data_IF_929933801262
#
_entry.id   IF_929933801262
#
_cell.length_a   1.000
_cell.length_b   1.000
_cell.length_c   1.000
_cell.angle_alpha   90.00
_cell.angle_beta   90.00
_cell.angle_gamma   90.00
#
_symmetry.space_group_name_H-M   'P 1'
#
loop_
_entity.id
_entity.type
_entity.pdbx_description
1 polymer ?
#
# COMPACT_ATOMS: atom_id res chain seq x y z
N UNK A 1 10.71 -6.19 -21.21
CA UNK A 1 11.83 -6.03 -20.22
C UNK A 1 12.81 -7.38 -19.29
N UNK A 2 13.77 -6.59 -19.28
CA UNK A 2 15.36 -7.74 -18.78
C UNK A 2 15.70 -7.37 -17.35
N UNK A 3 15.02 -8.84 -16.55
CA UNK A 3 15.30 -7.59 -14.97
C UNK A 3 16.30 -9.45 -14.70
N UNK A 4 16.95 -9.04 -13.56
CA UNK A 4 18.03 -9.68 -13.09
C UNK A 4 17.95 -9.94 -11.66
N UNK A 5 17.42 -11.54 -11.14
CA UNK A 5 17.64 -11.57 -9.64
C UNK A 5 19.07 -11.16 -9.11
N UNK A 6 19.23 -10.01 -7.63
CA UNK A 6 20.43 -10.00 -6.99
C UNK A 6 20.10 -10.42 -5.83
N UNK A 7 19.18 -10.42 -5.05
CA UNK A 7 19.31 -11.10 -4.01
C UNK A 7 17.33 -11.90 -4.06
N UNK A 8 17.68 -12.98 -3.62
CA UNK A 8 16.63 -13.82 -3.37
C UNK A 8 16.65 -14.42 -1.56
N UNK A 9 15.73 -14.59 -0.84
CA UNK A 9 16.02 -14.81 0.63
C UNK A 9 14.28 -15.37 0.96
N UNK A 10 14.08 -16.06 1.93
CA UNK A 10 13.01 -16.94 2.53
C UNK A 10 12.29 -15.78 3.78
N UNK A 11 10.69 -15.64 3.40
CA UNK A 11 10.07 -15.19 4.43
C UNK A 11 8.79 -16.16 4.20
N UNK A 12 7.88 -16.88 5.31
CA UNK A 12 6.92 -17.46 4.98
C UNK A 12 5.64 -16.00 4.97
N UNK A 13 4.94 -16.46 4.10
CA UNK A 13 3.50 -15.52 4.05
C UNK A 13 4.14 -14.36 3.92
N UNK A 14 5.32 -13.37 3.42
CA UNK A 14 5.77 -12.57 2.50
C UNK A 14 4.60 -11.76 1.87
N UNK A 15 4.32 -10.72 2.86
CA UNK A 15 3.46 -9.36 2.47
C UNK A 15 3.57 -8.27 2.40
N UNK A 16 3.61 -7.45 3.61
CA UNK A 16 4.40 -6.05 3.46
C UNK A 16 5.75 -5.29 2.78
N UNK A 17 6.15 -4.66 2.25
CA UNK A 17 6.92 -3.97 1.69
C UNK A 17 7.01 -2.44 2.09
N UNK A 18 8.09 -2.09 2.68
CA UNK A 18 8.08 -0.86 2.46
C UNK A 18 10.05 -0.05 2.14
N UNK A 19 10.03 0.83 1.55
CA UNK A 19 11.40 1.73 1.68
C UNK A 19 11.29 3.03 2.52
N UNK A 20 12.62 2.85 3.31
CA UNK A 20 12.76 3.81 4.35
C UNK A 20 14.23 4.56 4.20
N UNK A 21 14.08 5.88 3.71
CA UNK A 21 15.07 6.75 3.72
C UNK A 21 15.47 7.84 3.87
N UNK A 22 16.43 8.25 3.96
CA UNK A 22 17.14 9.43 4.62
C UNK A 22 18.51 10.27 3.34
N UNK A 23 19.05 10.95 3.82
CA UNK A 23 19.94 11.54 2.76
C UNK A 23 21.29 10.96 3.13
N UNK A 24 21.47 9.62 4.48
CA UNK A 24 22.54 8.86 3.81
C UNK A 24 22.13 7.42 4.41
N UNK A 25 20.58 7.17 4.37
CA UNK A 25 20.35 5.72 4.75
C UNK A 25 19.37 5.35 3.50
N UNK A 26 19.34 3.85 3.66
CA UNK A 26 18.22 3.11 2.43
C UNK A 26 17.93 1.91 3.40
N UNK A 27 17.11 1.60 3.75
CA UNK A 27 16.51 0.85 3.88
C UNK A 27 15.18 0.06 3.04
N UNK A 28 15.16 -1.87 3.00
CA UNK A 28 13.95 -2.20 2.47
C UNK A 28 13.60 -3.05 3.78
N UNK A 29 12.45 -2.47 4.40
CA UNK A 29 11.29 -3.65 5.37
C UNK A 29 10.65 -4.67 4.21
N UNK A 30 10.69 -6.11 4.76
CA UNK A 30 9.79 -6.74 4.33
C UNK A 30 9.32 -7.55 5.59
N UNK A 31 7.82 -7.96 5.75
CA UNK A 31 7.26 -8.49 6.59
C UNK A 31 6.24 -9.12 6.24
N UNK A 32 5.84 -10.56 7.44
CA UNK A 32 4.91 -11.49 7.02
C UNK A 32 3.39 -11.33 7.68
N UNK A 33 2.45 -11.60 6.65
CA UNK A 33 1.02 -11.72 6.89
C UNK A 33 0.89 -13.19 8.06
N UNK A 34 1.61 -13.32 8.45
CA UNK A 34 1.80 -15.12 9.73
C UNK A 34 2.57 -14.27 10.77
N UNK A 35 2.36 -14.95 11.84
CA UNK A 35 3.16 -15.18 12.82
C UNK A 35 4.43 -15.31 12.44
N UNK A 36 5.48 -14.29 11.99
CA UNK A 36 6.50 -14.62 11.90
C UNK A 36 7.12 -13.35 11.22
N UNK A 37 8.71 -13.20 11.08
CA UNK A 37 9.34 -11.89 10.93
C UNK A 37 8.85 -10.57 10.39
N UNK A 38 9.92 -9.61 10.34
CA UNK A 38 10.31 -8.43 10.09
C UNK A 38 11.77 -8.38 9.54
N UNK A 39 11.82 -8.20 8.64
CA UNK A 39 13.64 -7.67 7.63
C UNK A 39 13.53 -6.36 6.91
N UNK A 40 14.76 -6.17 7.59
CA UNK A 40 15.38 -4.90 6.59
C UNK A 40 16.59 -5.40 6.11
N UNK A 41 16.61 -4.68 4.89
CA UNK A 41 17.72 -4.65 3.97
C UNK A 41 18.81 -3.78 3.78
N UNK A 42 19.85 -2.92 3.97
CA UNK A 42 20.35 -2.46 3.90
C UNK A 42 20.75 -2.20 2.03
N UNK A 43 20.19 -1.52 1.97
CA UNK A 43 20.48 -1.17 0.08
C UNK A 43 21.69 -0.60 0.01
N UNK A 44 22.49 0.19 0.90
CA UNK A 44 23.38 0.57 0.60
C UNK A 44 24.54 -0.06 1.48
N UNK A 45 24.80 -1.45 1.61
CA UNK A 45 25.65 -2.05 2.66
C UNK A 45 25.22 -3.49 1.35
N UNK A 46 24.98 -3.50 0.05
CA UNK A 46 24.56 -4.74 -0.81
C UNK A 46 23.70 -5.79 -0.34
N UNK A 47 22.30 -5.23 0.41
CA UNK A 47 21.15 -5.29 0.96
C UNK A 47 21.99 -6.28 2.16
N UNK A 48 22.86 -5.82 3.27
CA UNK A 48 23.07 -6.44 4.37
C UNK A 48 21.25 -6.51 5.11
N UNK A 49 21.44 -7.88 5.76
CA UNK A 49 19.94 -8.00 6.61
C UNK A 49 20.24 -8.00 7.86
N UNK A 50 18.66 -7.70 8.41
CA UNK A 50 18.90 -7.25 10.25
C UNK A 50 17.79 -7.92 10.17
N UNK A 51 16.93 -8.38 11.57
CA UNK A 51 15.63 -8.78 11.73
C UNK A 51 15.13 -7.83 12.57
N UNK A 52 13.95 -7.02 12.75
CA UNK A 52 13.85 -6.37 13.23
C UNK A 52 12.65 -7.01 14.34
N UNK A 53 11.49 -7.83 14.29
CA UNK A 53 11.38 -8.95 14.85
C UNK A 53 11.20 -10.32 14.53
N UNK A 54 10.96 -11.18 15.25
CA UNK A 54 11.31 -12.81 14.54
C UNK A 54 9.88 -13.71 15.01
N UNK A 55 9.18 -12.89 15.69
CA UNK A 55 7.73 -13.36 15.65
C UNK A 55 6.49 -11.97 15.45
N UNK A 56 5.33 -12.50 16.26
CA UNK A 56 4.39 -11.76 15.75
C UNK A 56 3.46 -11.70 14.86
N UNK A 57 4.16 -10.96 13.74
CA UNK A 57 3.86 -10.80 12.21
C UNK A 57 2.33 -10.64 12.24
N UNK A 58 1.62 -10.36 10.83
CA UNK A 58 0.26 -10.28 10.80
C UNK A 58 0.36 -8.82 10.58
N UNK A 59 1.65 -8.38 9.74
CA UNK A 59 2.05 -7.16 9.29
C UNK A 59 1.15 -6.23 7.63
N UNK A 60 0.36 -5.74 7.44
CA UNK A 60 0.03 -5.18 6.19
C UNK A 60 0.61 -4.11 6.05
N UNK A 61 0.92 -2.94 6.46
CA UNK A 61 1.41 -1.94 6.26
C UNK A 61 2.04 -1.31 7.27
N UNK A 62 3.69 -0.79 6.61
CA UNK A 62 4.69 -0.31 6.86
C UNK A 62 4.82 0.94 6.62
N UNK A 63 4.63 2.01 7.21
CA UNK A 63 4.85 3.66 6.66
C UNK A 63 5.86 4.55 7.23
N UNK A 64 6.99 5.14 6.37
CA UNK A 64 7.65 5.59 7.09
C UNK A 64 7.63 6.99 7.70
N UNK A 65 7.68 7.10 9.20
CA UNK A 65 7.65 8.59 9.98
C UNK A 65 7.96 9.48 9.23
N UNK A 66 7.43 10.75 8.20
CA UNK A 66 8.17 11.62 7.58
C UNK A 66 8.95 12.36 7.98
N UNK A 67 10.39 12.43 7.13
CA UNK A 67 11.37 13.41 7.46
C UNK A 67 12.15 12.73 8.58
N UNK A 68 11.76 11.17 8.99
CA UNK A 68 13.00 10.08 9.39
C UNK A 68 12.92 9.05 9.10
N UNK A 69 14.03 7.85 9.78
CA UNK A 69 13.89 6.62 9.66
C UNK A 69 13.03 5.77 10.47
N UNK A 70 12.41 6.47 11.25
CA UNK A 70 11.17 6.14 11.99
C UNK A 70 9.98 5.32 10.96
N UNK A 71 8.85 4.48 11.34
CA UNK A 71 8.09 3.83 10.99
C UNK A 71 7.03 3.43 12.01
N UNK A 72 6.11 3.41 11.99
CA UNK A 72 4.71 3.04 11.71
C UNK A 72 4.33 1.69 10.94
N UNK A 73 3.92 0.43 11.93
CA UNK A 73 3.41 -0.95 11.26
C UNK A 73 1.92 -1.44 12.06
N UNK A 74 1.59 -2.09 10.78
CA UNK A 74 0.56 -2.70 11.51
C UNK A 74 1.13 -4.09 12.25
N UNK A 75 0.88 -4.95 13.56
CA UNK A 75 0.74 -6.16 13.63
C UNK A 75 -0.22 -7.04 13.91
N UNK A 76 -0.02 -8.77 14.12
CA UNK A 76 -1.95 -9.00 14.38
C UNK A 76 -2.96 -8.52 13.34
N UNK A 77 -2.69 -8.37 12.21
CA UNK A 77 -3.55 -9.00 11.32
C UNK A 77 -3.20 -10.49 10.55
N UNK A 78 -3.81 -11.15 11.03
CA UNK A 78 -3.55 -12.68 10.21
C UNK A 78 -4.45 -12.86 9.15
N UNK A 79 -4.06 -13.64 8.22
CA UNK A 79 -4.78 -14.51 7.64
C UNK A 79 -6.53 -15.18 7.42
N UNK A 80 -7.17 -14.34 6.52
CA UNK A 80 -8.33 -14.57 7.09
C UNK A 80 -9.14 -13.83 7.91
N UNK A 81 -8.68 -12.63 7.84
CA UNK A 81 -8.78 -11.55 8.18
C UNK A 81 -9.22 -11.71 10.09
N UNK A 82 -8.54 -12.11 10.60
CA UNK A 82 -8.05 -12.78 11.95
C UNK A 82 -7.48 -11.06 12.66
N UNK A 83 -8.09 -10.25 12.86
CA UNK A 83 -7.61 -9.16 13.00
C UNK A 83 -8.19 -8.50 14.08
N UNK A 84 -9.05 -8.85 14.78
CA UNK A 84 -9.46 -8.27 16.27
C UNK A 84 -8.51 -7.72 17.22
N UNK A 85 -7.39 -8.28 17.13
CA UNK A 85 -6.16 -7.38 18.00
C UNK A 85 -5.39 -7.16 17.21
N UNK A 86 -5.18 -6.52 16.37
CA UNK A 86 -4.86 -5.77 15.21
C UNK A 86 -4.06 -4.35 15.93
N UNK A 87 -3.15 -3.89 15.98
CA UNK A 87 -2.19 -2.50 16.90
C UNK A 87 -1.53 -1.84 15.54
N UNK A 88 -1.41 -1.08 16.12
CA UNK A 88 0.06 0.11 15.37
C UNK A 88 1.20 -0.28 16.25
N UNK A 89 2.56 -0.30 15.19
CA UNK A 89 3.74 -0.46 16.65
C UNK A 89 4.28 1.32 16.04
N UNK A 90 5.34 1.25 16.60
CA UNK A 90 6.56 2.48 16.28
C UNK A 90 7.51 1.68 16.34
N UNK A 91 8.62 1.83 14.90
CA UNK A 91 10.04 1.57 14.92
C UNK A 91 10.66 2.69 15.11
N UNK A 92 11.06 2.72 16.17
CA UNK A 92 12.44 4.04 16.43
C UNK A 92 13.70 3.33 16.41
N UNK A 93 14.30 4.47 14.78
CA UNK A 93 15.11 3.94 14.47
C UNK A 93 16.95 4.70 15.70
N UNK A 94 17.38 3.20 15.60
CA UNK A 94 18.42 3.25 16.56
C UNK A 94 20.18 3.64 15.70
N UNK A 95 20.00 3.38 14.56
CA UNK A 95 21.17 3.69 13.94
C UNK A 95 21.43 1.71 13.65
N UNK A 96 22.88 2.30 12.66
CA UNK A 96 23.15 0.65 11.91
C UNK A 96 21.82 -0.52 11.77
N UNK A 97 20.82 -0.21 11.33
CA UNK A 97 19.97 -0.60 10.85
C UNK A 97 18.78 -1.59 11.48
N UNK A 98 18.85 -0.82 13.17
CA UNK A 98 18.23 -1.02 14.20
C UNK A 98 16.97 -0.32 14.51
N UNK A 99 16.04 -1.15 15.35
CA UNK A 99 14.96 -0.52 15.41
C UNK A 99 14.66 -0.43 17.00
N UNK A 100 13.64 0.28 17.55
CA UNK A 100 13.12 -0.18 19.06
C UNK A 100 12.00 -0.37 18.50
N UNK A 101 11.22 -1.23 18.92
CA UNK A 101 9.44 -1.66 18.69
C UNK A 101 8.84 -1.43 20.01
N UNK A 102 7.87 -0.42 20.00
CA UNK A 102 7.03 0.06 20.82
C UNK A 102 5.98 0.10 20.41
N UNK A 103 4.27 -0.46 21.37
CA UNK A 103 3.09 -0.44 21.08
C UNK A 103 2.77 1.45 21.04
N UNK A 104 1.75 1.31 19.91
CA UNK A 104 1.49 2.87 19.92
C UNK A 104 -0.47 2.85 20.15
N UNK A 105 -0.95 1.81 19.89
CA UNK A 105 -2.38 1.37 20.41
C UNK A 105 -3.12 0.53 19.39
N UNK A 106 -3.97 -0.34 19.99
CA UNK A 106 -5.11 -0.69 19.26
C UNK A 106 -6.19 -0.40 17.95
N UNK A 107 -6.28 -1.29 17.10
CA UNK A 107 -6.58 -0.67 15.86
C UNK A 107 -7.10 -2.05 15.15
N UNK A 108 -8.39 -2.84 15.81
CA UNK A 108 -8.81 -3.57 15.22
C UNK A 108 -9.31 -4.04 13.48
N UNK A 109 -8.88 -4.58 12.74
CA UNK A 109 -9.34 -5.11 11.70
C UNK A 109 -8.19 -3.95 10.55
N UNK A 110 -7.38 -2.84 11.26
CA UNK A 110 -6.56 -1.73 9.90
C UNK A 110 -5.82 -2.55 8.81
N UNK A 111 -6.34 -2.37 8.09
CA UNK A 111 -6.04 -3.14 6.87
C UNK A 111 -4.61 -2.08 6.08
N UNK A 112 -5.17 -0.68 5.77
CA UNK A 112 -4.24 0.40 5.42
C UNK A 112 -3.94 1.72 6.37
N UNK A 113 -3.11 2.45 6.69
CA UNK A 113 -2.46 3.31 7.09
C UNK A 113 -1.55 4.05 6.18
N UNK A 114 -1.65 5.92 7.11
CA UNK A 114 -0.75 6.45 5.91
C UNK A 114 -0.27 7.76 6.45
N UNK A 115 0.79 8.01 6.95
CA UNK A 115 1.24 9.33 7.49
C UNK A 115 1.28 10.75 6.80
N UNK A 116 1.20 11.37 6.40
CA UNK A 116 1.36 12.60 5.52
C UNK A 116 1.57 13.93 6.70
N UNK A 117 2.48 13.97 5.98
CA UNK A 117 2.86 15.29 6.18
C UNK A 117 2.61 16.53 5.94
N UNK A 118 2.15 18.01 6.89
CA UNK A 118 1.27 19.05 6.18
C UNK A 118 2.50 20.11 5.79
N UNK A 119 1.82 20.59 5.72
CA UNK A 119 2.92 22.43 5.18
C UNK A 119 2.46 22.73 6.76
N UNK A 120 2.04 22.47 7.36
CA UNK A 120 2.02 23.13 8.92
C UNK A 120 3.56 22.61 10.27
N UNK A 121 4.35 20.84 9.42
CA UNK A 121 4.67 20.51 10.02
C UNK A 121 4.16 19.63 10.84
N UNK A 122 2.51 19.34 10.73
CA UNK A 122 2.21 18.28 11.64
C UNK A 122 1.77 17.18 10.66
N UNK A 123 1.76 15.35 12.03
CA UNK A 123 2.30 14.31 10.35
C UNK A 123 0.29 14.11 10.66
N UNK A 124 -0.53 14.06 9.42
CA UNK A 124 -1.90 13.75 9.82
C UNK A 124 -1.82 11.95 9.65
N UNK A 125 -2.51 11.76 10.57
CA UNK A 125 -2.56 9.99 10.47
C UNK A 125 -4.00 9.58 9.93
N UNK A 126 -4.44 8.97 8.82
CA UNK A 126 -5.23 8.11 8.01
C UNK A 126 -5.08 6.82 7.93
N UNK A 127 -6.29 6.11 9.04
CA UNK A 127 -6.56 4.67 9.02
C UNK A 127 -7.79 4.14 8.24
N UNK A 128 -7.77 2.59 7.56
CA UNK A 128 -8.61 2.02 7.05
C UNK A 128 -8.76 0.31 7.22
N UNK A 129 -9.88 0.58 7.97
CA UNK A 129 -10.05 -0.81 8.50
C UNK A 129 -10.97 -1.87 7.58
N UNK A 130 -10.68 -2.90 7.40
CA UNK A 130 -11.28 -3.65 6.22
C UNK A 130 -12.78 -4.05 6.97
N UNK A 131 -13.15 -4.20 8.13
CA UNK A 131 -14.47 -4.10 8.78
C UNK A 131 -14.38 -3.60 10.26
N UNK A 132 -15.67 -3.39 10.79
CA UNK A 132 -15.53 -2.76 12.02
C UNK A 132 -15.41 -4.27 13.01
N UNK A 133 -15.80 -5.23 12.55
CA UNK A 133 -15.85 -6.53 13.43
C UNK A 133 -16.65 -7.83 12.47
N UNK A 134 -15.84 -8.86 12.76
CA UNK A 134 -16.34 -10.27 12.23
C UNK A 134 -16.39 -11.29 13.16
N UNK A 135 -17.20 -12.42 13.35
CA UNK A 135 -18.39 -13.34 13.71
C UNK A 135 -17.23 -14.87 13.10
N UNK A 136 -17.25 -14.79 11.60
CA UNK A 136 -16.62 -15.89 10.98
C UNK A 136 -15.67 -15.03 9.25
N UNK A 137 -14.66 -15.65 9.09
CA UNK A 137 -13.99 -15.39 7.70
C UNK A 137 -14.93 -14.57 6.93
N UNK A 138 -16.28 -15.17 6.72
CA UNK A 138 -16.88 -14.83 5.39
C UNK A 138 -17.90 -13.53 5.84
N UNK A 139 -17.74 -12.94 6.81
CA UNK A 139 -18.76 -12.10 7.64
C UNK A 139 -18.07 -10.60 7.19
N UNK A 140 -19.23 -10.50 6.58
CA UNK A 140 -18.74 -9.01 5.99
C UNK A 140 -19.81 -7.96 6.59
N UNK A 141 -20.45 -8.26 7.48
CA UNK A 141 -21.91 -7.36 7.95
C UNK A 141 -21.70 -6.04 8.18
N UNK A 142 -20.55 -5.88 9.14
CA UNK A 142 -19.95 -4.74 10.09
C UNK A 142 -18.93 -4.26 8.91
N UNK A 143 -19.11 -2.81 8.24
CA UNK A 143 -18.47 -2.09 7.32
C UNK A 143 -16.98 -1.51 8.48
N UNK A 144 -16.26 -1.60 7.26
CA UNK A 144 -14.71 -1.01 7.86
C UNK A 144 -15.22 0.81 7.99
N UNK A 145 -13.94 1.25 8.92
CA UNK A 145 -14.32 2.78 9.23
C UNK A 145 -13.00 4.06 8.00
N UNK A 146 -13.02 4.63 8.52
CA UNK A 146 -12.16 5.23 7.96
C UNK A 146 -11.96 5.92 9.59
N UNK A 147 -10.66 6.07 9.61
CA UNK A 147 -10.17 6.77 10.91
C UNK A 147 -9.22 8.08 10.00
N UNK A 148 -9.17 9.42 11.20
CA UNK A 148 -8.49 10.37 10.99
C UNK A 148 -7.72 10.91 12.15
N UNK A 149 -6.59 11.39 12.12
CA UNK A 149 -6.30 12.22 13.62
C UNK A 149 -5.03 12.52 12.65
N UNK A 150 -4.11 12.94 13.99
CA UNK A 150 -2.54 13.31 14.02
C UNK A 150 -1.15 12.31 14.43
N UNK A 151 -0.08 11.79 14.29
CA UNK A 151 1.10 11.68 14.67
C UNK A 151 1.93 12.75 14.97
N UNK A 152 1.99 12.40 16.75
CA UNK A 152 2.90 13.53 17.37
C UNK A 152 4.16 12.78 17.53
N UNK A 153 5.16 13.00 16.80
CA UNK A 153 6.65 12.69 16.71
C UNK A 153 7.72 12.53 18.06
N UNK A 154 7.02 13.07 18.84
CA UNK A 154 7.61 13.80 20.25
C UNK A 154 7.47 13.03 21.31
N UNK A 155 5.99 12.63 21.08
CA UNK A 155 5.43 11.74 22.42
C UNK A 155 5.37 10.47 21.69
N UNK A 156 5.38 10.13 20.86
CA UNK A 156 5.36 8.58 19.28
C UNK A 156 3.66 8.44 19.25
N UNK A 157 3.05 9.68 20.12
CA UNK A 157 1.48 8.51 19.89
C UNK A 157 0.77 9.32 19.04
N UNK A 158 -0.60 8.96 18.33
CA UNK A 158 -1.64 9.20 17.77
C UNK A 158 -2.61 10.36 18.61
N UNK A 159 -3.11 11.06 18.01
CA UNK A 159 -3.60 12.39 18.90
C UNK A 159 -4.99 12.57 18.28
N UNK A 160 -6.08 12.93 18.71
CA UNK A 160 -7.34 13.37 18.44
C UNK A 160 -7.63 12.65 16.80
N UNK A 161 -7.70 11.54 17.16
CA UNK A 161 -7.69 10.25 16.44
C UNK A 161 -9.43 10.29 16.19
N UNK A 162 -10.49 10.10 15.08
CA UNK A 162 -11.56 10.34 15.06
C UNK A 162 -12.65 9.21 13.87
N UNK A 163 -13.47 8.69 14.22
CA UNK A 163 -13.81 8.41 12.87
C UNK A 163 -14.50 8.99 12.02
N UNK A 164 -14.47 9.52 10.61
CA UNK A 164 -15.11 9.67 9.93
C UNK A 164 -16.49 9.18 9.48
N UNK A 165 -17.73 10.03 9.47
CA UNK A 165 -19.21 9.14 9.36
C UNK A 165 -19.17 7.96 8.35
N UNK A 166 -18.31 7.92 7.11
CA UNK A 166 -18.26 6.68 5.93
C UNK A 166 -18.13 5.92 6.56
N UNK A 167 -19.00 4.64 6.43
CA UNK A 167 -17.95 3.45 6.73
C UNK A 167 -18.20 2.68 5.44
N UNK A 168 -17.21 1.58 4.50
CA UNK A 168 -17.11 0.94 3.45
C UNK A 168 -17.33 -0.65 3.67
N UNK A 169 -17.75 -1.47 2.96
CA UNK A 169 -17.41 -2.71 3.23
C UNK A 169 -16.30 -3.11 1.92
N UNK A 170 -15.14 -4.08 2.69
CA UNK A 170 -14.41 -4.96 2.49
C UNK A 170 -13.41 -3.06 2.30
N UNK A 171 -13.34 -2.28 2.63
CA UNK A 171 -12.11 -1.51 2.70
C UNK A 171 -10.98 -1.75 2.64
N UNK A 172 -10.33 -2.09 1.51
CA UNK A 172 -9.24 -2.93 1.27
C UNK A 172 -7.92 -2.17 0.29
N UNK A 173 -8.10 -1.18 -0.41
CA UNK A 173 -7.32 -0.53 -0.76
C UNK A 173 -7.08 1.16 -0.58
N UNK A 174 -5.77 1.72 -0.62
CA UNK A 174 -5.72 3.18 -0.40
C UNK A 174 -4.28 3.12 -1.08
N UNK A 175 -4.22 4.17 -1.40
CA UNK A 175 -3.24 4.87 -2.55
C UNK A 175 -3.42 6.24 -2.52
N UNK A 176 -1.89 6.86 -2.27
CA UNK A 176 -1.81 8.52 -1.51
C UNK A 176 -1.55 9.18 -2.68
N UNK A 177 -2.09 10.15 -2.67
CA UNK A 177 -1.75 11.03 -3.45
C UNK A 177 -1.21 12.34 -2.87
N UNK A 178 -0.16 12.31 -1.79
CA UNK A 178 0.21 13.73 -1.40
C UNK A 178 0.51 14.76 -2.12
N UNK A 179 1.08 14.76 -3.09
CA UNK A 179 1.47 16.20 -4.02
C UNK A 179 -0.03 17.18 -3.97
N UNK A 180 -1.00 16.44 -4.48
CA UNK A 180 -2.46 16.95 -4.70
C UNK A 180 -3.50 17.19 -3.51
N UNK A 181 -3.14 16.68 -2.43
CA UNK A 181 -3.34 16.75 -0.61
C UNK A 181 -4.58 15.42 -1.18
N UNK A 182 -4.56 14.45 -1.15
CA UNK A 182 -5.92 13.48 -1.17
C UNK A 182 -5.39 12.02 -1.48
N UNK A 183 -6.20 11.06 -0.61
CA UNK A 183 -6.21 9.95 -1.13
C UNK A 183 -7.09 9.14 -1.89
N UNK A 184 -7.15 7.99 -2.56
CA UNK A 184 -8.31 7.16 -3.25
C UNK A 184 -8.32 6.01 -1.98
N UNK A 185 -9.42 5.73 -1.89
CA UNK A 185 -9.85 4.53 -0.95
C UNK A 185 -10.53 3.92 -1.66
N UNK A 186 -10.44 2.28 -1.85
CA UNK A 186 -11.66 1.63 -2.39
C UNK A 186 -12.10 0.60 -1.53
N UNK A 187 -13.25 -0.07 -1.93
CA UNK A 187 -14.30 -0.86 -1.06
C UNK A 187 -15.52 -1.38 -2.18
N UNK A 188 -16.36 -2.30 -1.74
CA UNK A 188 -17.21 -3.01 -2.52
C UNK A 188 -18.25 -1.32 -2.88
N UNK A 189 -18.82 -0.67 -2.29
CA UNK A 189 -19.04 1.15 -2.67
C UNK A 189 -18.09 1.78 -3.82
N UNK A 190 -16.90 1.31 -4.41
CA UNK A 190 -15.82 1.66 -5.30
C UNK A 190 -14.72 2.68 -4.96
N UNK A 191 -14.71 3.80 -5.59
CA UNK A 191 -13.50 4.61 -5.24
C UNK A 191 -13.98 5.84 -4.51
N UNK A 192 -13.47 6.23 -3.72
CA UNK A 192 -13.49 7.51 -2.93
C UNK A 192 -12.00 8.58 -2.59
N UNK A 193 -12.37 9.80 -2.76
CA UNK A 193 -11.31 10.60 -2.69
C UNK A 193 -11.16 10.69 -1.53
N UNK A 194 -10.71 11.07 -0.27
CA UNK A 194 -10.47 11.41 0.74
C UNK A 194 -9.12 12.59 0.65
N UNK A 195 -10.07 13.90 0.59
CA UNK A 195 -9.30 15.04 0.46
C UNK A 195 -9.01 15.88 1.82
N UNK A 196 -7.31 16.25 2.44
CA UNK A 196 -7.33 16.67 3.24
C UNK A 196 -7.40 17.70 3.70
N UNK A 197 -6.93 18.35 5.33
CA UNK A 197 -7.35 19.42 5.51
C UNK A 197 -5.86 20.44 5.19
N UNK A 198 -6.74 21.85 4.34
CA UNK A 198 -5.97 22.42 4.27
C UNK A 198 -6.59 23.80 4.68
N UNK A 199 -5.55 24.84 5.40
CA UNK A 199 -5.97 25.98 6.04
C UNK A 199 -7.01 25.99 6.61
N UNK A 200 -7.96 25.80 6.65
CA UNK A 200 -9.90 26.29 7.84
C UNK A 200 -10.65 24.95 7.02
N UNK A 201 -10.24 23.91 6.05
CA UNK A 201 -11.34 23.53 5.30
C UNK A 201 -10.96 22.28 6.49
N UNK A 202 -12.35 21.29 5.75
CA UNK A 202 -12.17 19.79 6.97
C UNK A 202 -11.69 18.63 5.62
N UNK A 203 -11.59 17.77 6.41
CA UNK A 203 -11.76 16.41 5.34
C UNK A 203 -13.15 16.17 4.67
N UNK A 204 -12.45 16.34 3.32
CA UNK A 204 -13.58 15.40 2.35
C UNK A 204 -13.84 14.43 1.78
N UNK A 205 -15.02 13.83 1.85
CA UNK A 205 -15.37 12.26 0.85
C UNK A 205 -15.84 12.81 -0.10
N UNK A 206 -15.41 12.12 -1.48
CA UNK A 206 -16.62 12.28 -2.43
C UNK A 206 -16.08 11.34 -3.52
N UNK A 207 -17.36 10.08 -3.51
CA UNK A 207 -17.12 8.81 -4.44
C UNK A 207 -16.87 9.78 -5.85
N UNK A 208 -16.22 8.89 -6.56
CA UNK A 208 -15.32 8.95 -7.87
C UNK A 208 -16.24 7.78 -8.52
N UNK A 209 -16.37 6.44 -8.11
CA UNK A 209 -16.48 5.56 -9.15
C UNK A 209 -17.40 4.69 -8.21
N UNK A 210 -18.41 4.49 -8.71
CA UNK A 210 -19.44 2.93 -7.88
C UNK A 210 -19.90 1.51 -7.82
N UNK A 211 -18.10 1.42 -9.13
CA UNK A 211 -18.26 -0.42 -8.62
C UNK A 211 -17.52 -0.56 -7.80
N UNK A 212 -17.55 -2.26 -7.65
CA UNK A 212 -16.54 -2.80 -6.05
C UNK A 212 -15.42 -3.08 -7.04
N UNK A 213 -14.44 -1.78 -6.05
CA UNK A 213 -12.89 -2.09 -6.87
C UNK A 213 -11.86 -2.30 -5.40
N UNK A 214 -10.96 -3.48 -5.18
CA UNK A 214 -10.48 -4.32 -4.53
C UNK A 214 -8.80 -3.01 -4.18
N UNK A 215 -8.37 -2.64 -5.19
CA UNK A 215 -7.12 -1.68 -5.22
C UNK A 215 -7.29 -0.38 -6.47
N UNK A 216 -6.44 0.24 -6.39
CA UNK A 216 -6.25 1.51 -7.25
C UNK A 216 -4.86 1.80 -7.02
N UNK A 217 -3.95 2.30 -8.06
CA UNK A 217 -3.18 2.93 -8.76
C UNK A 217 -3.24 4.52 -9.96
N UNK A 218 -2.88 5.38 -10.01
CA UNK A 218 -2.79 6.19 -10.72
C UNK A 218 -1.38 6.51 -11.34
N UNK A 219 -1.43 7.28 -13.31
CA UNK A 219 -0.27 7.48 -13.77
C UNK A 219 -0.48 8.34 -14.40
N UNK A 220 -0.12 9.34 -14.67
CA UNK A 220 0.12 10.07 -16.63
C UNK A 220 0.56 8.57 -17.52
N UNK A 221 0.17 8.03 -17.93
CA UNK A 221 1.08 6.86 -18.40
C UNK A 221 1.33 7.53 -20.16
N UNK A 222 0.28 8.23 -20.89
CA UNK A 222 0.87 8.82 -22.07
C UNK A 222 1.31 10.06 -22.16
N UNK A 223 1.58 10.72 -21.25
CA UNK A 223 2.27 11.89 -20.88
C UNK A 223 1.07 13.76 -21.39
N UNK A 224 -0.09 13.28 -21.57
CA UNK A 224 -0.89 14.37 -21.98
C UNK A 224 -1.18 15.16 -21.06
N UNK A 225 -1.12 14.55 -19.81
CA UNK A 225 -0.96 15.72 -18.22
C UNK A 225 -2.48 15.32 -17.57
N UNK A 226 -2.84 14.19 -18.03
CA UNK A 226 -4.04 13.47 -16.94
C UNK A 226 -3.84 12.21 -16.43
N UNK A 227 -4.35 11.50 -15.55
CA UNK A 227 -4.14 10.33 -14.68
C UNK A 227 -5.11 8.92 -14.99
N UNK A 228 -4.14 7.99 -15.83
CA UNK A 228 -5.03 6.68 -16.09
C UNK A 228 -5.10 5.82 -14.77
N UNK A 229 -6.12 5.74 -14.64
CA UNK A 229 -6.65 4.81 -12.73
C UNK A 229 -6.76 3.25 -13.59
N UNK A 230 -5.11 2.34 -13.21
CA UNK A 230 -5.23 0.95 -12.80
C UNK A 230 -5.91 0.19 -11.90
N UNK A 231 -7.36 -0.34 -11.99
CA UNK A 231 -7.54 -1.51 -11.08
C UNK A 231 -7.78 -2.44 -11.38
N UNK A 232 -8.19 -3.25 -9.72
CA UNK A 232 -8.60 -4.58 -9.43
C UNK A 232 -9.74 -4.35 -9.05
N UNK A 233 -10.78 -5.21 -9.72
CA UNK A 233 -11.72 -5.19 -10.03
C UNK A 233 -12.39 -7.35 -9.65
N UNK A 234 -13.18 -7.82 -8.64
CA UNK A 234 -13.82 -7.04 -7.30
C UNK A 234 -12.63 -7.52 -6.82
N UNK A 235 -13.11 -7.05 -5.69
CA UNK A 235 -12.26 -7.64 -4.07
C UNK A 235 -11.47 -9.13 -4.06
N UNK A 236 -10.10 -8.99 -3.93
CA UNK A 236 -9.38 -9.85 -4.61
C UNK A 236 -9.91 -10.49 -5.96
N UNK A 237 -10.55 -9.77 -7.04
CA UNK A 237 -11.45 -10.22 -7.70
C UNK A 237 -9.88 -10.70 -8.97
N UNK A 238 -10.94 -11.37 -10.35
CA UNK A 238 -9.76 -11.48 -11.09
C UNK A 238 -10.11 -10.79 -12.78
N UNK A 239 -10.10 -9.70 -12.23
CA UNK A 239 -10.44 -8.56 -13.45
C UNK A 239 -9.31 -7.26 -13.29
N UNK A 240 -8.10 -7.28 -14.08
CA UNK A 240 -7.60 -6.02 -14.43
C UNK A 240 -8.47 -4.76 -15.30
N UNK A 241 -8.59 -3.60 -14.97
CA UNK A 241 -8.79 -2.57 -16.04
C UNK A 241 -7.95 -1.12 -15.67
N UNK A 242 -7.71 -1.07 -16.96
CA UNK A 242 -6.98 1.05 -17.16
C UNK A 242 -8.40 1.56 -17.38
N UNK A 243 -8.91 2.68 -16.79
CA UNK A 243 -9.74 3.40 -17.11
C UNK A 243 -9.11 5.11 -17.22
N UNK A 244 -10.20 5.86 -17.66
CA UNK A 244 -9.75 7.37 -18.06
C UNK A 244 -9.91 8.05 -17.03
N UNK A 245 -8.92 9.62 -16.04
CA UNK A 245 -9.28 10.01 -15.33
C UNK A 245 -10.69 10.22 -14.43
N UNK A 246 -11.66 10.23 -15.39
CA UNK A 246 -12.90 10.75 -15.12
C UNK A 246 -13.32 8.97 -15.18
N UNK A 247 -12.90 8.24 -14.99
CA UNK A 247 -13.67 6.57 -14.69
C UNK A 247 -14.41 5.98 -15.73
N UNK A 248 -14.81 7.13 -16.71
CA UNK A 248 -16.33 7.01 -18.07
C UNK A 248 -15.47 5.84 -18.71
N UNK A 249 -14.24 6.08 -19.33
CA UNK A 249 -13.12 5.18 -21.00
C UNK A 249 -12.71 4.25 -20.40
N UNK A 250 -12.79 2.71 -20.56
CA UNK A 250 -12.18 1.98 -20.23
C UNK A 250 -11.24 1.76 -21.77
N UNK A 251 -10.05 1.86 -21.17
CA UNK A 251 -8.83 2.11 -22.12
C UNK A 251 -8.05 1.16 -22.46
N UNK A 252 -8.27 0.25 -21.43
CA UNK A 252 -7.74 -1.17 -21.04
C UNK A 252 -8.39 -2.10 -20.31
N UNK A 253 -8.67 -3.60 -21.22
CA UNK A 253 -8.88 -4.22 -19.99
C UNK A 253 -8.03 -5.42 -20.55
N UNK A 254 -7.46 -6.64 -19.30
CA UNK A 254 -6.58 -7.72 -19.56
C UNK A 254 -6.97 -8.73 -20.30
N UNK A 255 -7.07 -9.09 -20.88
CA UNK A 255 -8.16 -10.53 -21.94
C UNK A 255 -7.99 -11.92 -20.97
N UNK A 256 -7.44 -11.96 -20.24
CA UNK A 256 -7.69 -13.01 -19.25
C UNK A 256 -8.35 -12.67 -17.82
N UNK A 257 -8.42 -13.95 -16.78
CA UNK A 257 -9.14 -13.62 -15.96
C UNK A 257 -7.37 -13.64 -15.04
N UNK A 258 -7.28 -13.21 -13.95
CA UNK A 258 -6.29 -12.84 -12.97
C UNK A 258 -6.53 -13.12 -11.06
N UNK A 259 -6.90 -14.53 -11.36
CA UNK A 259 -7.75 -14.28 -10.17
C UNK A 259 -7.15 -14.34 -8.82
N UNK A 260 -7.24 -13.35 -8.12
CA UNK A 260 -6.84 -13.01 -6.75
C UNK A 260 -5.84 -11.67 -7.06
N UNK A 261 -6.05 -11.25 -7.89
CA UNK A 261 -5.82 -10.20 -8.11
C UNK A 261 -5.06 -8.92 -6.79
N UNK A 262 -3.83 -8.90 -6.77
CA UNK A 262 -3.38 -8.37 -5.28
C UNK A 262 -2.14 -7.54 -5.32
N UNK A 263 -1.19 -7.61 -5.97
CA UNK A 263 0.08 -6.62 -6.37
C UNK A 263 -0.32 -5.51 -7.05
N UNK A 264 -0.12 -4.36 -6.99
CA UNK A 264 -0.27 -2.93 -7.63
C UNK A 264 0.63 -2.05 -7.75
N UNK A 265 1.09 -1.36 -8.72
CA UNK A 265 1.96 -0.57 -8.50
C UNK A 265 2.48 0.52 -9.27
N UNK A 266 2.83 1.56 -9.51
CA UNK A 266 2.26 3.05 -10.49
C UNK A 266 3.96 3.77 -10.03
N UNK A 267 4.62 4.27 -11.33
CA UNK A 267 5.59 4.86 -11.20
C UNK A 267 6.59 4.97 -12.36
N UNK A 268 7.68 5.23 -11.85
CA UNK A 268 8.78 5.39 -13.05
C UNK A 268 9.70 4.25 -12.77
N UNK A 269 9.63 3.30 -13.73
CA UNK A 269 10.59 1.98 -14.28
C UNK A 269 11.47 2.17 -15.87
N UNK A 270 12.22 2.10 -15.31
CA UNK A 270 13.61 2.16 -16.36
C UNK A 270 13.32 3.31 -16.99
N UNK A 271 13.32 4.53 -16.52
CA UNK A 271 12.65 5.53 -17.27
C UNK A 271 11.76 5.91 -18.10
N UNK A 272 10.60 5.03 -17.40
CA UNK A 272 8.99 5.26 -18.62
C UNK A 272 7.83 4.95 -17.49
N UNK A 273 7.06 5.91 -17.46
CA UNK A 273 5.47 5.62 -16.99
C UNK A 273 5.32 4.39 -17.15
N UNK A 274 5.19 3.82 -16.21
CA UNK A 274 5.04 1.91 -15.42
C UNK A 274 3.59 2.22 -14.70
N UNK A 275 3.01 0.81 -15.14
CA UNK A 275 2.10 -0.10 -13.95
C UNK A 275 2.60 -0.83 -13.91
N UNK A 276 2.32 -1.73 -12.25
CA UNK A 276 3.07 -3.30 -11.97
C UNK A 276 1.50 -3.87 -12.00
N UNK A 277 1.36 -4.99 -11.89
CA UNK A 277 0.33 -5.62 -11.42
C UNK A 277 0.67 -7.31 -11.32
N UNK A 278 0.37 -7.93 -10.05
CA UNK A 278 0.61 -9.36 -9.88
C UNK A 278 -0.93 -9.75 -8.89
N UNK A 279 -0.99 -11.15 -9.22
CA UNK A 279 -2.15 -12.15 -9.15
C UNK A 279 -1.40 -13.80 -8.59
N UNK A 280 -2.14 -13.67 -7.40
CA UNK A 280 -1.78 -14.84 -6.46
C UNK A 280 -2.38 -15.85 -6.48
N UNK A 281 -3.09 -16.27 -7.33
CA UNK A 281 -3.58 -17.77 -8.12
C UNK A 281 -3.93 -17.49 -9.44
N UNK A 282 -3.83 -19.34 -9.80
CA UNK A 282 -4.13 -19.56 -11.56
C UNK A 282 -2.16 -19.31 -11.63
N UNK A 283 -2.51 -18.35 -13.17
CA UNK A 283 -0.78 -17.92 -13.29
C UNK A 283 -0.19 -17.52 -13.05
N UNK A 284 -0.11 -16.53 -12.00
CA UNK A 284 0.27 -16.25 -10.74
C UNK A 284 1.28 -15.25 -11.40
N UNK A 285 1.30 -14.65 -12.48
CA UNK A 285 2.29 -13.58 -13.48
C UNK A 285 2.24 -12.30 -12.32
N UNK A 286 3.51 -11.44 -12.64
CA UNK A 286 3.56 -10.49 -12.27
C UNK A 286 4.12 -9.68 -13.55
N UNK A 287 3.72 -8.50 -13.95
CA UNK A 287 3.73 -8.17 -15.55
C UNK A 287 3.56 -7.07 -14.79
N UNK A 288 4.56 -5.91 -15.89
CA UNK A 288 4.76 -4.49 -16.11
C UNK A 288 3.84 -3.96 -17.49
N UNK A 289 3.18 -2.57 -17.42
CA UNK A 289 2.75 -2.24 -18.16
C UNK A 289 3.39 -1.26 -18.77
N UNK A 290 3.31 -1.02 -19.88
CA UNK A 290 3.94 0.71 -20.65
C UNK A 290 3.07 1.06 -21.37
N UNK A 291 3.01 2.58 -22.05
CA UNK A 291 1.93 3.15 -23.24
C UNK A 291 3.07 3.33 -24.46
N UNK A 292 2.95 2.78 -25.60
CA UNK A 292 3.80 3.50 -26.35
C UNK A 292 2.55 3.28 -27.81
N UNK A 293 2.35 4.03 -28.93
CA UNK A 293 2.02 4.34 -29.73
C UNK A 293 0.38 4.39 -29.83
N UNK A 294 -0.38 4.95 -28.83
CA UNK A 294 -1.47 4.79 -28.37
C UNK A 294 -2.12 3.68 -28.04
N UNK A 295 -1.68 2.82 -27.27
CA UNK A 295 -1.85 1.63 -26.29
C UNK A 295 -1.07 1.02 -25.55
N UNK A 296 -1.38 0.50 -24.26
CA UNK A 296 -0.91 -0.34 -23.17
C UNK A 296 0.35 -1.69 -23.93
N UNK A 297 1.16 -1.48 -23.41
CA UNK A 297 2.00 -2.97 -23.87
C UNK A 297 2.38 -3.63 -22.67
N UNK A 298 2.20 -4.98 -22.34
CA UNK A 298 1.82 -5.94 -21.58
C UNK A 298 3.97 -6.20 -21.88
N UNK A 299 4.86 -6.38 -20.81
CA UNK A 299 6.27 -6.89 -20.30
C UNK A 299 5.51 -8.07 -19.23
N UNK A 300 6.44 -9.37 -18.96
CA UNK A 300 6.05 -10.15 -17.84
C UNK A 300 7.83 -9.96 -17.30
N UNK A 301 7.51 -9.42 -15.99
CA UNK A 301 8.51 -9.36 -15.11
C UNK A 301 9.20 -10.48 -14.40
N UNK A 302 7.93 -11.87 -14.06
CA UNK A 302 7.86 -12.82 -13.26
C UNK A 302 6.85 -13.79 -13.34
N UNK A 303 7.09 -15.02 -14.41
CA UNK A 303 6.48 -16.17 -13.93
C UNK A 303 5.72 -16.48 -12.95
N UNK A 304 4.65 -17.53 -12.27
CA UNK A 304 4.23 -18.19 -11.30
C UNK A 304 5.29 -17.70 -9.67
N UNK A 305 4.92 -16.10 -9.57
CA UNK A 305 5.47 -15.82 -8.60
C UNK A 305 4.47 -15.84 -7.44
N UNK A 306 2.67 -15.33 -7.48
CA UNK A 306 2.15 -15.70 -6.99
C UNK A 306 2.11 -14.08 -5.28
N UNK A 307 3.04 -13.15 -6.70
CA UNK A 307 2.99 -11.46 -5.73
C UNK A 307 1.73 -11.09 -4.62
N UNK A 308 1.95 -10.78 -3.46
CA UNK A 308 1.34 -10.24 -2.69
C UNK A 308 1.80 -8.92 -2.56
N UNK A 309 2.60 -8.64 -2.66
CA UNK A 309 3.05 -6.65 -3.09
C UNK A 309 4.71 -6.75 -3.71
N UNK A 310 4.18 -5.73 -4.21
CA UNK A 310 5.50 -5.06 -5.19
C UNK A 310 5.59 -3.53 -4.88
N UNK A 311 7.14 -3.52 -5.49
CA UNK A 311 7.83 -1.98 -5.00
C UNK A 311 8.71 -2.10 -6.07
N UNK A 312 9.13 -1.15 -6.53
CA UNK A 312 9.91 -0.52 -7.61
C UNK A 312 10.51 0.78 -7.07
N UNK A 313 11.02 0.87 -7.41
CA UNK A 313 12.25 2.30 -6.77
C UNK A 313 13.55 2.36 -7.69
N UNK A 314 13.67 3.30 -8.17
CA UNK A 314 15.45 4.01 -8.91
C UNK A 314 16.36 4.34 -8.09
N UNK A 315 17.93 3.67 -7.65
CA UNK A 315 19.15 4.11 -7.15
C UNK A 315 20.07 4.43 -8.04
N UNK A 316 20.97 5.41 -8.11
CA UNK A 316 21.87 5.29 -8.44
C UNK A 316 21.93 5.05 -10.36
N UNK A 317 21.13 5.84 -10.83
CA UNK A 317 20.56 5.17 -12.57
C UNK A 317 20.10 3.78 -12.77
N UNK A 318 19.91 2.62 -11.72
CA UNK A 318 19.00 1.59 -11.60
C UNK A 318 17.91 1.53 -10.95
N UNK A 319 17.37 0.40 -12.30
CA UNK A 319 15.48 0.48 -11.32
C UNK A 319 16.01 -1.21 -10.70
N UNK A 320 14.92 -0.93 -9.61
CA UNK A 320 14.95 -2.21 -8.32
C UNK A 320 13.41 -2.69 -8.20
#
# INVERSE_FOLDING_TARGET
MNSKTILSDHLDACYAVARLTDSANDYLLVASETENACLAYDVNRDFARTVLWSEVGGTMSIIQVPGTLDFLATQRFYPGFDAKDCRIVHGQFEGEGKWTITEVGAFPYLHRFDLVDNERGAILFIGCTIANSKQFVEDWSDDGKIFVGHFDKQVRQLTNVEELPLRLKKNHGYYPVHAEHYSLITAVEGIYRLGYPQGTSDWTLTQLFDEETSDIVQLDMNGDGRLENMIIQAFHGDSLRILSEDFKEELFAYPEATPFGHAIWSGTLLGQPTFIFGWRSGKKHLLAFTYENGRFLEHMIAPEVASSNCLAFEKAGKSY
#
